data_IF_308452125230
#
_entry.id   IF_308452125230
#
_cell.length_a   1.000
_cell.length_b   1.000
_cell.length_c   1.000
_cell.angle_alpha   90.00
_cell.angle_beta   90.00
_cell.angle_gamma   90.00
#
_symmetry.space_group_name_H-M   'P 1'
#
loop_
_entity.id
_entity.type
_entity.pdbx_description
1 polymer ?
#
# COMPACT_ATOMS: atom_id res chain seq x y z
N UNK A 1 -17.33 -13.47 -1.64
CA UNK A 1 -17.03 -14.93 -2.97
C UNK A 1 -16.61 -15.58 -1.52
N UNK A 2 -17.57 -16.79 -1.82
CA UNK A 2 -16.81 -18.69 -1.27
C UNK A 2 -16.13 -19.19 -1.77
N UNK A 3 -14.77 -18.61 -0.95
CA UNK A 3 -13.38 -19.09 -0.99
C UNK A 3 -13.59 -20.68 -0.39
N UNK A 4 -14.58 -21.33 -0.55
CA UNK A 4 -15.10 -22.58 0.31
C UNK A 4 -14.09 -24.18 -0.75
N UNK A 5 -13.54 -24.80 -0.23
CA UNK A 5 -12.90 -25.83 -1.26
C UNK A 5 -12.23 -25.87 -2.96
N UNK A 6 -12.04 -25.01 -2.89
CA UNK A 6 -11.37 -25.19 -4.33
C UNK A 6 -9.41 -24.46 -4.31
N UNK A 7 -9.21 -26.16 -4.73
CA UNK A 7 -7.60 -25.06 -4.87
C UNK A 7 -7.11 -23.82 -5.31
N UNK A 8 -6.50 -23.26 -4.95
CA UNK A 8 -6.21 -22.10 -5.47
C UNK A 8 -4.83 -22.19 -6.15
N UNK A 9 -4.42 -21.85 -7.47
CA UNK A 9 -2.89 -21.34 -7.52
C UNK A 9 -2.70 -19.80 -7.60
N UNK A 10 -1.64 -19.16 -7.62
CA UNK A 10 -1.13 -17.81 -8.43
C UNK A 10 0.12 -18.26 -9.03
N UNK A 11 -0.45 -18.14 -10.58
CA UNK A 11 0.41 -17.85 -11.46
C UNK A 11 1.13 -16.99 -12.36
N UNK A 12 2.08 -16.71 -12.11
CA UNK A 12 3.46 -15.85 -12.69
C UNK A 12 2.81 -15.24 -14.09
N UNK A 13 2.50 -14.56 -14.56
CA UNK A 13 1.52 -14.32 -15.89
C UNK A 13 3.05 -13.64 -16.35
N UNK A 14 3.38 -12.52 -16.15
CA UNK A 14 4.99 -11.55 -16.48
C UNK A 14 5.46 -11.14 -15.66
N UNK A 15 6.85 -11.28 -16.46
CA UNK A 15 8.02 -10.45 -15.17
C UNK A 15 8.33 -9.17 -15.56
N UNK A 16 8.53 -8.02 -15.09
CA UNK A 16 8.99 -6.69 -15.70
C UNK A 16 10.18 -6.67 -15.16
N UNK A 17 11.21 -6.85 -16.11
CA UNK A 17 12.48 -6.19 -16.39
C UNK A 17 12.97 -4.88 -16.54
N UNK A 18 14.08 -3.88 -15.81
CA UNK A 18 14.05 -3.34 -16.47
C UNK A 18 15.05 -2.31 -15.25
N UNK A 19 14.15 -2.26 -13.71
CA UNK A 19 15.13 -1.74 -12.80
C UNK A 19 16.78 -2.41 -12.60
N UNK A 20 17.78 -1.60 -11.97
CA UNK A 20 18.97 -2.14 -11.81
C UNK A 20 19.45 -1.94 -10.41
N UNK A 21 18.18 -1.80 -9.42
CA UNK A 21 18.32 -1.85 -8.14
C UNK A 21 16.82 -2.92 -7.47
N UNK A 22 17.03 -2.61 -6.26
CA UNK A 22 15.90 -3.09 -5.60
C UNK A 22 14.48 -2.42 -6.22
N UNK A 23 13.30 -2.95 -5.93
CA UNK A 23 12.22 -2.44 -6.50
C UNK A 23 11.55 -2.74 -5.00
N UNK A 24 11.33 -1.27 -4.63
CA UNK A 24 10.78 -0.70 -3.47
C UNK A 24 8.84 -0.90 -3.28
N UNK A 25 8.60 -0.23 -4.19
CA UNK A 25 7.16 0.16 -4.09
C UNK A 25 6.37 -0.36 -5.06
N UNK A 26 4.81 0.20 -5.19
CA UNK A 26 3.83 -0.77 -6.21
C UNK A 26 3.03 0.19 -6.40
N UNK A 27 2.49 0.78 -7.03
CA UNK A 27 0.92 1.84 -6.86
C UNK A 27 0.46 1.04 -8.43
N UNK A 28 -1.04 0.81 -8.57
CA UNK A 28 -1.86 0.72 -9.57
C UNK A 28 -2.38 2.13 -9.50
N UNK A 29 -2.49 2.54 -11.14
CA UNK A 29 -3.35 3.34 -10.87
C UNK A 29 -4.94 3.70 -10.95
N UNK A 30 -5.56 4.33 -10.02
CA UNK A 30 -6.90 3.99 -9.88
C UNK A 30 -7.91 4.12 -11.52
N UNK A 31 -8.54 2.71 -11.89
CA UNK A 31 -10.14 3.33 -12.74
C UNK A 31 -10.36 3.97 -12.76
N UNK A 32 -10.25 5.24 -13.77
CA UNK A 32 -11.61 6.10 -13.99
C UNK A 32 -12.66 6.34 -14.10
N UNK A 33 -13.03 4.74 -13.76
CA UNK A 33 -14.46 4.38 -14.11
C UNK A 33 -15.01 4.21 -15.33
N UNK A 34 -13.94 4.03 -16.39
CA UNK A 34 -14.46 4.00 -17.49
C UNK A 34 -14.09 2.17 -17.71
N UNK A 35 -14.70 1.66 -18.46
CA UNK A 35 -14.39 0.36 -19.18
C UNK A 35 -13.34 0.67 -20.46
N UNK A 36 -12.56 -0.90 -20.21
CA UNK A 36 -11.49 -0.70 -21.49
C UNK A 36 -10.54 0.00 -21.39
N UNK A 37 -10.12 0.95 -20.07
CA UNK A 37 -9.48 1.26 -19.89
C UNK A 37 -7.66 0.06 -19.81
N UNK A 38 -7.15 0.58 -20.07
CA UNK A 38 -5.48 -0.55 -19.94
C UNK A 38 -5.21 -0.12 -18.56
N UNK A 39 -4.92 -1.47 -18.02
CA UNK A 39 -3.90 -1.08 -16.76
C UNK A 39 -2.80 -0.93 -16.43
N UNK A 40 -2.68 0.53 -15.69
CA UNK A 40 -1.04 0.64 -15.18
C UNK A 40 -0.59 1.09 -13.86
N UNK A 41 0.75 0.56 -13.77
CA UNK A 41 0.96 0.43 -12.61
C UNK A 41 2.81 1.15 -12.43
N UNK A 42 3.06 1.44 -11.77
CA UNK A 42 4.32 2.10 -11.46
C UNK A 42 5.08 1.46 -10.72
N UNK A 43 6.35 1.59 -10.54
CA UNK A 43 7.21 1.02 -9.85
C UNK A 43 8.79 1.85 -9.16
N UNK A 44 8.40 1.86 -7.94
CA UNK A 44 9.97 2.21 -7.60
C UNK A 44 11.05 1.94 -7.10
N UNK A 45 12.34 2.37 -7.66
CA UNK A 45 13.59 1.91 -6.94
C UNK A 45 14.72 2.70 -6.47
N UNK A 46 15.53 1.59 -5.57
CA UNK A 46 16.90 2.38 -5.33
C UNK A 46 17.77 2.21 -6.57
N UNK A 47 17.71 2.59 -8.10
CA UNK A 47 18.06 3.07 -9.05
C UNK A 47 17.86 4.47 -9.23
N UNK A 48 16.57 4.84 -8.31
CA UNK A 48 16.06 5.88 -8.49
C UNK A 48 15.36 6.56 -9.66
N UNK A 49 14.95 5.88 -10.33
CA UNK A 49 13.97 5.94 -10.69
C UNK A 49 12.51 5.32 -10.75
N UNK A 50 11.73 5.85 -11.45
CA UNK A 50 10.14 5.30 -11.14
C UNK A 50 10.66 4.83 -12.54
N UNK A 51 9.20 3.51 -13.01
CA UNK A 51 8.68 3.04 -14.13
C UNK A 51 7.08 3.18 -14.16
N UNK A 52 6.61 3.45 -15.48
CA UNK A 52 5.53 3.22 -15.86
C UNK A 52 5.28 2.08 -16.55
N UNK A 53 4.34 1.11 -15.90
CA UNK A 53 4.22 0.05 -16.72
C UNK A 53 2.94 0.14 -17.55
N UNK A 54 2.24 -0.17 -18.58
CA UNK A 54 0.95 -0.33 -19.37
C UNK A 54 0.65 -1.34 -20.02
N UNK A 55 -0.49 -2.15 -19.57
CA UNK A 55 -1.31 -2.72 -20.03
C UNK A 55 -1.22 -2.89 -21.36
N UNK A 56 -0.59 -3.52 -22.64
CA UNK A 56 -1.15 -3.53 -24.01
C UNK A 56 -2.57 -4.01 -24.13
N UNK A 57 -3.44 -3.31 -24.80
CA UNK A 57 -5.10 -3.89 -25.00
C UNK A 57 -5.01 -5.04 -26.17
N UNK A 58 -3.91 -5.00 -27.16
CA UNK A 58 -3.93 -6.56 -28.34
C UNK A 58 -3.12 -7.16 -27.35
N UNK A 59 -2.18 -7.21 -26.51
CA UNK A 59 -1.46 -8.53 -26.28
C UNK A 59 -1.81 -9.04 -24.75
N UNK A 60 -2.52 -8.59 -24.33
CA UNK A 60 -2.27 -7.91 -22.87
C UNK A 60 -1.30 -8.05 -21.74
N UNK A 61 -0.21 -8.22 -22.42
CA UNK A 61 1.14 -7.69 -21.66
C UNK A 61 1.46 -6.63 -21.38
N UNK A 62 2.18 -6.06 -20.23
CA UNK A 62 2.48 -4.79 -19.52
C UNK A 62 3.85 -4.46 -20.73
N UNK A 63 4.22 -2.96 -20.46
CA UNK A 63 5.15 -2.63 -21.18
C UNK A 63 6.08 -1.52 -20.72
N UNK A 64 7.30 -1.19 -20.75
CA UNK A 64 7.69 0.11 -19.98
C UNK A 64 7.00 1.16 -20.91
N UNK A 65 5.94 1.96 -20.12
CA UNK A 65 5.92 3.11 -21.38
C UNK A 65 6.87 4.23 -20.72
N UNK A 66 6.90 4.40 -19.50
CA UNK A 66 7.74 5.66 -19.21
C UNK A 66 8.51 5.51 -18.04
N UNK A 67 10.07 6.02 -18.28
CA UNK A 67 11.73 5.96 -17.32
C UNK A 67 11.05 7.30 -16.71
N UNK A 68 10.90 7.84 -15.40
CA UNK A 68 10.64 8.69 -14.04
C UNK A 68 12.72 8.95 -14.01
N UNK A 69 13.24 9.78 -14.45
CA UNK A 69 14.43 9.95 -13.70
C UNK A 69 14.77 11.26 -13.50
N UNK A 70 15.99 11.88 -13.46
CA UNK A 70 16.93 12.85 -12.94
C UNK A 70 16.53 13.95 -11.79
N UNK A 71 15.13 13.21 -11.52
CA UNK A 71 14.28 14.24 -10.66
C UNK A 71 15.09 14.13 -9.24
N UNK A 72 14.74 12.52 -8.87
CA UNK A 72 15.28 12.11 -7.73
C UNK A 72 17.01 11.67 -7.62
N UNK A 73 18.12 12.49 -6.56
CA UNK A 73 19.27 11.53 -6.83
C UNK A 73 19.45 10.62 -5.61
N UNK A 74 18.60 10.08 -5.19
CA UNK A 74 18.67 9.06 -3.90
C UNK A 74 17.30 8.13 -4.33
N UNK A 75 17.29 7.03 -3.54
CA UNK A 75 16.22 5.41 -3.53
C UNK A 75 14.90 6.14 -3.91
N UNK A 76 14.23 6.09 -4.54
CA UNK A 76 12.65 6.20 -4.26
C UNK A 76 11.91 4.95 -3.82
N UNK A 77 11.39 5.77 -2.61
CA UNK A 77 11.07 3.93 -1.49
C UNK A 77 9.91 4.28 -1.73
N UNK A 78 8.52 5.32 -1.99
CA UNK A 78 7.30 4.66 -2.24
C UNK A 78 6.87 5.68 -3.95
N UNK A 79 5.46 5.06 -4.07
CA UNK A 79 4.66 5.58 -5.59
C UNK A 79 3.53 5.65 -4.36
N UNK A 80 2.60 6.74 -5.14
CA UNK A 80 1.49 6.99 -5.04
C UNK A 80 0.32 7.62 -6.35
N UNK A 81 -0.40 7.21 -6.79
CA UNK A 81 -1.27 7.75 -7.64
C UNK A 81 -2.32 8.47 -6.83
N UNK A 82 -2.76 9.59 -7.40
CA UNK A 82 -3.95 10.07 -7.08
C UNK A 82 -4.84 9.69 -7.45
N UNK A 83 -6.07 9.73 -6.54
CA UNK A 83 -7.41 9.14 -6.93
C UNK A 83 -8.32 9.34 -8.45
N UNK A 84 -7.55 10.34 -8.74
CA UNK A 84 -8.30 10.63 -10.39
C UNK A 84 -7.53 10.30 -11.04
N UNK A 85 -5.80 9.66 -10.97
CA UNK A 85 -5.23 8.88 -11.73
C UNK A 85 -4.30 10.09 -12.51
N UNK A 86 -4.57 11.02 -12.40
CA UNK A 86 -4.05 12.62 -12.97
C UNK A 86 -2.41 12.70 -12.26
N UNK A 87 -2.10 12.65 -11.40
CA UNK A 87 -1.33 12.82 -10.71
C UNK A 87 -0.25 11.69 -9.77
N UNK A 88 1.02 11.46 -9.97
CA UNK A 88 1.83 10.13 -9.31
C UNK A 88 2.58 11.18 -8.32
N UNK A 89 2.78 10.73 -7.15
CA UNK A 89 3.37 11.14 -6.48
C UNK A 89 4.86 10.47 -5.70
N UNK A 90 5.61 10.57 -5.51
CA UNK A 90 7.02 9.58 -5.67
C UNK A 90 7.75 10.27 -4.41
N UNK A 91 7.87 9.64 -3.50
CA UNK A 91 8.59 9.78 -2.12
C UNK A 91 10.17 9.21 -2.07
N UNK A 92 11.07 9.85 -1.50
CA UNK A 92 12.56 9.66 -2.18
C UNK A 92 13.67 10.03 -0.98
N UNK A 93 14.74 9.22 -0.70
CA UNK A 93 15.67 9.18 0.37
C UNK A 93 16.37 10.29 0.04
N UNK A 94 16.08 11.37 -0.89
CA UNK A 94 16.67 12.56 -0.82
C UNK A 94 16.02 13.95 -0.12
N UNK A 95 14.72 13.26 0.73
CA UNK A 95 14.10 14.27 1.89
C UNK A 95 13.44 14.81 0.96
N UNK A 96 12.65 14.71 -0.54
CA UNK A 96 12.15 15.33 -1.32
C UNK A 96 10.83 14.20 -1.97
N UNK A 97 9.83 14.70 -2.20
CA UNK A 97 8.78 14.09 -2.49
C UNK A 97 8.52 15.12 -4.06
N UNK A 98 8.58 14.39 -4.94
CA UNK A 98 7.95 15.21 -6.37
C UNK A 98 6.64 14.51 -6.61
N UNK A 99 5.94 15.47 -7.69
CA UNK A 99 4.56 15.48 -8.41
C UNK A 99 4.67 15.46 -9.59
N UNK A 100 4.44 14.30 -10.55
CA UNK A 100 4.00 13.80 -12.00
C UNK A 100 2.74 14.44 -12.26
N UNK A 101 3.07 14.95 -13.55
CA UNK A 101 1.46 15.27 -14.05
C UNK A 101 1.76 14.07 -15.68
N UNK A 102 0.80 12.95 -15.56
CA UNK A 102 1.21 12.84 -17.45
C UNK A 102 -0.03 13.93 -18.62
N UNK A 103 0.97 14.89 -19.21
CA UNK A 103 0.36 15.29 -20.25
C UNK A 103 0.77 14.57 -21.72
N UNK A 104 -0.05 14.34 -22.08
CA UNK A 104 0.00 13.56 -23.74
C UNK A 104 0.47 12.39 -23.95
N UNK A 105 0.79 11.30 -23.00
CA UNK A 105 1.70 10.57 -22.61
C UNK A 105 3.12 10.75 -22.04
N UNK A 106 3.58 11.89 -22.00
CA UNK A 106 4.92 12.04 -21.24
C UNK A 106 4.49 12.56 -19.76
N UNK A 107 5.79 12.36 -19.08
CA UNK A 107 5.47 12.99 -17.26
C UNK A 107 6.62 13.85 -17.21
N UNK A 108 5.42 14.78 -16.75
CA UNK A 108 6.53 16.00 -16.80
C UNK A 108 6.45 16.32 -14.96
N UNK A 109 7.40 16.46 -14.00
CA UNK A 109 7.40 16.61 -12.74
C UNK A 109 7.07 18.19 -12.24
N UNK A 110 5.84 18.28 -12.22
CA UNK A 110 5.59 19.63 -11.58
C UNK A 110 5.18 20.16 -10.16
N UNK A 111 5.96 19.90 -9.74
CA UNK A 111 5.87 19.91 -8.09
C UNK A 111 7.23 19.09 -7.56
N UNK A 112 7.90 19.96 -7.02
CA UNK A 112 8.53 18.95 -5.82
C UNK A 112 8.72 19.66 -4.19
N UNK A 113 8.11 18.77 -3.44
CA UNK A 113 7.74 19.60 -1.86
C UNK A 113 9.18 18.88 -1.10
N UNK A 114 9.27 20.09 -0.43
CA UNK A 114 10.70 19.66 0.17
C UNK A 114 10.83 20.37 1.78
N UNK A 115 11.18 19.69 2.99
CA UNK A 115 10.88 20.15 4.05
C UNK A 115 10.83 19.21 5.14
N UNK A 116 11.21 18.05 5.07
CA UNK A 116 11.54 16.80 5.58
C UNK A 116 13.12 16.89 5.79
N UNK A 117 13.49 16.47 7.06
CA UNK A 117 14.83 16.94 7.09
C UNK A 117 15.94 15.20 6.63
N UNK A 118 15.57 14.30 6.73
CA UNK A 118 15.68 12.93 6.17
C UNK A 118 15.15 12.28 5.19
N UNK A 119 15.40 11.50 4.93
CA UNK A 119 14.83 10.35 3.87
C UNK A 119 13.22 10.42 3.83
N UNK A 120 12.64 10.44 2.89
CA UNK A 120 11.19 9.94 2.75
C UNK A 120 10.60 8.73 2.34
N UNK A 121 10.00 8.30 3.30
CA UNK A 121 9.74 6.86 3.03
C UNK A 121 8.29 6.19 2.91
N UNK A 122 7.03 7.18 2.50
CA UNK A 122 5.94 6.62 1.83
C UNK A 122 5.26 8.17 1.73
N UNK A 123 4.50 7.83 0.84
CA UNK A 123 3.32 8.91 0.26
C UNK A 123 1.95 8.24 -0.02
N UNK A 124 0.96 9.25 0.49
CA UNK A 124 -0.59 8.84 0.74
C UNK A 124 -1.77 9.95 -0.19
N UNK A 125 -2.47 9.45 -0.96
CA UNK A 125 -3.47 10.66 -1.31
C UNK A 125 -4.60 10.31 -0.25
N UNK A 126 -5.20 11.49 0.56
CA UNK A 126 -7.07 10.81 0.82
C UNK A 126 -8.17 10.83 -0.39
N UNK A 127 -9.09 10.11 0.26
CA UNK A 127 -9.68 9.77 -1.31
C UNK A 127 -10.11 10.62 -2.04
N UNK A 128 -10.37 11.88 -1.23
CA UNK A 128 -10.95 12.82 -2.54
C UNK A 128 -9.46 14.09 -3.52
N UNK A 129 -8.35 13.53 -2.95
CA UNK A 129 -6.99 13.72 -3.66
C UNK A 129 -6.64 14.92 -3.30
N UNK A 130 -7.57 16.06 -2.31
CA UNK A 130 -7.32 17.33 -1.71
C UNK A 130 -6.11 17.40 -0.81
N UNK A 131 -5.81 16.28 -0.32
CA UNK A 131 -4.98 16.45 0.95
C UNK A 131 -4.13 15.02 0.62
N UNK A 132 -2.56 15.16 1.08
CA UNK A 132 -1.21 14.24 0.45
C UNK A 132 -0.82 14.41 1.70
N UNK A 133 -0.26 12.76 2.35
CA UNK A 133 0.94 12.81 3.70
C UNK A 133 2.08 12.43 2.75
N UNK A 134 2.95 12.12 3.75
CA UNK A 134 4.48 12.18 3.48
C UNK A 134 4.93 12.08 4.51
N UNK A 135 5.84 10.67 4.94
CA UNK A 135 5.94 10.28 6.49
C UNK A 135 7.99 10.13 6.13
N UNK A 136 8.77 10.61 6.94
CA UNK A 136 10.06 10.06 7.02
C UNK A 136 11.13 9.67 8.52
N UNK A 137 12.43 9.48 7.58
CA UNK A 137 13.42 8.85 8.77
C UNK A 137 13.20 10.34 10.19
N UNK A 138 13.05 11.73 10.06
CA UNK A 138 13.11 12.47 10.49
C UNK A 138 11.53 12.05 11.77
N UNK A 139 10.78 11.24 11.61
CA UNK A 139 10.19 10.63 12.73
C UNK A 139 8.81 11.75 12.69
N UNK A 140 8.72 12.70 11.82
CA UNK A 140 7.34 13.32 11.11
C UNK A 140 6.54 12.87 10.46
N UNK A 141 5.38 13.36 10.18
CA UNK A 141 4.45 12.65 9.15
C UNK A 141 3.90 14.37 8.76
N UNK A 142 4.09 14.54 7.85
CA UNK A 142 3.61 15.94 7.40
C UNK A 142 2.45 15.20 5.64
N UNK A 143 1.49 16.69 6.38
CA UNK A 143 0.12 16.76 5.38
C UNK A 143 -0.02 17.80 4.90
N UNK A 144 0.13 17.73 3.25
CA UNK A 144 0.32 18.84 1.99
C UNK A 144 -0.95 18.68 1.90
N UNK A 145 -1.86 20.54 1.89
CA UNK A 145 -3.02 20.35 0.90
C UNK A 145 -2.59 21.00 -0.54
N UNK A 146 -3.92 20.22 -1.33
CA UNK A 146 -3.23 20.36 -3.09
C UNK A 146 -4.22 21.14 -3.51
N UNK A 147 -3.30 22.25 -3.85
CA UNK A 147 -4.15 24.05 -4.52
C UNK A 147 -4.31 23.86 -5.60
N UNK A 148 -5.14 24.60 -6.54
CA UNK A 148 -5.61 24.82 -7.89
C UNK A 148 -4.14 24.96 -8.63
N UNK A 149 -3.63 24.73 -9.62
CA UNK A 149 -2.86 24.29 -10.71
C UNK A 149 -1.04 23.78 -10.20
N UNK A 150 -1.56 22.61 -8.90
CA UNK A 150 -0.66 21.94 -8.84
C UNK A 150 0.10 22.01 -7.92
N UNK A 151 0.11 23.39 -6.90
CA UNK A 151 0.23 24.00 -5.69
C UNK A 151 0.39 23.17 -4.76
N UNK A 152 0.96 22.98 -3.47
CA UNK A 152 1.05 22.35 -2.42
C UNK A 152 1.64 23.00 -1.17
N UNK A 153 0.58 23.18 -0.60
CA UNK A 153 0.78 23.59 0.86
C UNK A 153 0.85 23.11 2.51
N UNK A 154 1.85 22.94 3.14
CA UNK A 154 2.10 22.21 4.24
C UNK A 154 1.32 22.47 4.97
N UNK A 155 0.22 22.03 5.54
CA UNK A 155 -0.74 22.08 6.20
C UNK A 155 -0.90 22.25 7.92
N UNK A 156 0.07 20.93 7.94
CA UNK A 156 0.52 19.99 9.05
C UNK A 156 1.51 19.52 9.67
N UNK A 157 2.20 19.29 10.16
CA UNK A 157 3.20 18.57 10.84
C UNK A 157 4.10 18.31 11.57
N UNK A 158 2.88 16.53 11.93
CA UNK A 158 2.53 15.64 13.33
C UNK A 158 4.07 15.29 13.58
N UNK A 159 4.06 15.70 14.87
CA UNK A 159 5.50 15.00 15.98
C UNK A 159 4.82 13.86 16.78
N UNK A 160 4.98 12.57 17.30
CA UNK A 160 4.66 11.60 18.15
C UNK A 160 5.40 10.54 18.14
N UNK A 161 5.77 9.77 16.88
CA UNK A 161 6.85 8.58 16.50
C UNK A 161 7.97 9.13 17.24
N UNK A 162 8.96 7.97 18.12
CA UNK A 162 9.64 8.05 18.36
C UNK A 162 10.79 7.22 18.13
N UNK A 163 10.70 7.04 16.55
CA UNK A 163 11.49 6.73 15.86
C UNK A 163 11.06 6.84 13.86
N UNK A 164 11.96 5.91 13.06
CA UNK A 164 11.26 6.20 11.88
C UNK A 164 10.03 6.00 11.21
N UNK A 165 9.45 6.47 10.77
CA UNK A 165 8.05 6.53 10.62
C UNK A 165 7.77 5.79 8.85
N UNK A 166 7.48 4.35 8.78
CA UNK A 166 7.73 3.44 7.34
C UNK A 166 6.50 3.73 6.69
N UNK A 167 5.66 4.22 6.65
CA UNK A 167 4.61 3.97 5.99
C UNK A 167 3.51 5.26 6.42
N UNK A 168 2.81 6.17 5.56
CA UNK A 168 1.54 6.55 6.06
C UNK A 168 0.43 6.17 4.92
N UNK A 169 -0.77 5.93 5.53
CA UNK A 169 -2.03 5.31 4.70
C UNK A 169 -3.77 5.98 5.21
N UNK A 170 -3.89 6.63 4.44
CA UNK A 170 -4.87 7.46 4.51
C UNK A 170 -6.00 6.26 4.18
N UNK A 171 -7.01 6.75 5.81
CA UNK A 171 -8.82 5.88 5.54
C UNK A 171 -9.26 5.84 4.31
N UNK A 172 -9.93 4.82 3.21
CA UNK A 172 -10.52 5.39 2.01
C UNK A 172 -11.54 5.80 1.69
N UNK A 173 -12.16 6.43 3.32
CA UNK A 173 -13.61 7.43 2.89
C UNK A 173 -13.45 8.46 3.22
N UNK A 174 -12.72 8.34 4.64
CA UNK A 174 -12.65 9.47 5.11
C UNK A 174 -11.24 10.19 5.97
N UNK A 175 -10.95 11.34 6.05
CA UNK A 175 -9.99 12.13 6.61
C UNK A 175 -9.45 11.88 7.52
N UNK A 176 -8.69 10.62 7.83
CA UNK A 176 -8.27 10.09 9.01
C UNK A 176 -7.00 9.47 7.88
N UNK A 177 -5.97 9.87 9.00
CA UNK A 177 -4.41 9.24 8.22
C UNK A 177 -3.84 8.70 9.65
N UNK A 178 -3.32 7.30 9.01
CA UNK A 178 -2.48 6.13 9.62
C UNK A 178 -0.91 5.94 9.32
N UNK A 179 -0.70 6.58 10.21
CA UNK A 179 1.09 6.16 10.66
C UNK A 179 1.50 5.02 10.97
N UNK A 180 2.47 4.50 10.63
CA UNK A 180 3.57 3.15 11.40
C UNK A 180 4.73 3.03 11.41
N UNK A 181 5.21 2.58 12.39
CA UNK A 181 6.89 3.27 12.54
C UNK A 181 7.57 2.19 13.07
N UNK A 182 9.19 1.82 13.10
CA UNK A 182 10.46 1.55 13.77
C UNK A 182 9.88 1.80 15.65
N UNK A 183 9.08 2.21 15.70
CA UNK A 183 8.69 2.35 17.08
C UNK A 183 7.87 1.34 17.64
N UNK A 184 7.45 0.53 16.89
CA UNK A 184 6.30 -0.73 16.88
C UNK A 184 4.96 -0.21 17.37
N UNK A 185 5.17 0.77 16.49
CA UNK A 185 3.48 1.49 17.02
C UNK A 185 2.70 2.23 15.63
N UNK A 186 1.27 1.77 15.80
CA UNK A 186 0.87 2.69 14.61
C UNK A 186 -0.43 3.93 15.17
N UNK A 187 -0.46 4.84 14.37
CA UNK A 187 -0.98 6.40 15.19
C UNK A 187 -1.95 6.62 14.46
N UNK A 188 -3.00 6.91 14.67
CA UNK A 188 -4.26 7.44 14.53
C UNK A 188 -4.25 8.71 14.17
N UNK A 189 -4.55 9.94 12.97
CA UNK A 189 -4.51 11.39 12.91
C UNK A 189 -5.96 11.95 13.20
N UNK A 190 -6.15 12.70 13.37
CA UNK A 190 -7.19 13.17 12.93
C UNK A 190 -7.32 14.75 13.15
N UNK A 191 -8.44 15.50 12.44
CA UNK A 191 -8.29 17.06 12.63
C UNK A 191 -9.48 17.27 13.21
N UNK A 192 -8.71 18.15 14.05
CA UNK A 192 -10.05 18.92 15.32
C UNK A 192 -10.82 19.84 14.41
N UNK A 193 -11.88 19.57 14.33
CA UNK A 193 -13.34 20.45 13.66
C UNK A 193 -13.34 21.16 14.40
N UNK A 194 -12.71 21.44 15.53
CA UNK A 194 -13.11 23.52 16.00
C UNK A 194 -11.80 24.09 15.84
N UNK A 195 -10.49 23.86 15.80
CA UNK A 195 -9.46 24.52 15.56
C UNK A 195 -8.63 24.16 13.85
N UNK A 196 -8.89 23.45 12.90
CA UNK A 196 -7.76 22.87 12.00
C UNK A 196 -6.58 22.29 12.15
N UNK A 197 -6.72 21.74 13.59
CA UNK A 197 -5.39 20.97 14.02
C UNK A 197 -5.54 19.59 13.85
N UNK A 198 -4.31 19.11 13.17
CA UNK A 198 -4.50 17.54 12.85
C UNK A 198 -3.52 17.15 14.62
N UNK A 199 -4.02 16.07 15.31
CA UNK A 199 -3.53 15.88 16.23
C UNK A 199 -3.34 13.82 16.58
N UNK A 200 -2.74 13.15 17.46
CA UNK A 200 -2.64 11.57 17.55
C UNK A 200 -4.14 11.58 18.38
N UNK A 201 -5.08 10.99 17.56
CA UNK A 201 -5.90 10.81 18.40
C UNK A 201 -6.40 8.96 19.32
N UNK A 202 -5.49 8.24 18.44
CA UNK A 202 -4.93 6.89 18.98
C UNK A 202 -3.60 6.75 18.94
N UNK A 203 -2.88 6.00 20.11
CA UNK A 203 -1.76 4.95 19.21
C UNK A 203 -2.12 3.34 19.46
N UNK A 204 -1.92 2.48 18.64
CA UNK A 204 -2.33 1.50 18.72
C UNK A 204 -0.43 0.58 18.73
N UNK A 205 -0.32 -0.19 20.36
CA UNK A 205 0.92 -0.41 20.56
C UNK A 205 0.48 -1.70 21.38
N UNK A 206 1.86 -2.09 21.92
CA UNK A 206 1.71 -3.26 22.95
C UNK A 206 0.64 -3.39 23.88
N UNK A 207 0.26 -2.21 24.80
CA UNK A 207 -0.83 -2.34 25.61
C UNK A 207 -2.33 -2.31 24.74
N UNK A 208 -2.41 -2.70 23.70
CA UNK A 208 -3.48 -2.60 22.87
C UNK A 208 -3.15 -3.93 21.95
N UNK A 209 -2.48 -5.05 22.28
CA UNK A 209 -2.33 -6.18 21.50
C UNK A 209 -1.67 -5.95 20.25
N UNK A 210 -0.66 -4.92 20.67
CA UNK A 210 -0.30 -3.99 19.06
C UNK A 210 1.18 -4.82 18.67
N UNK A 211 1.48 -4.82 18.09
CA UNK A 211 3.20 -5.55 16.81
C UNK A 211 4.19 -5.08 18.26
N UNK A 212 5.01 -6.08 18.30
CA UNK A 212 6.41 -6.21 19.29
C UNK A 212 7.84 -5.58 18.18
N UNK A 213 7.77 -5.59 17.47
CA UNK A 213 8.63 -4.86 16.94
C UNK A 213 8.23 -4.14 15.28
N UNK A 214 9.38 -3.99 14.72
CA UNK A 214 8.81 -2.35 13.45
C UNK A 214 7.49 -2.82 12.73
N UNK A 215 6.62 -1.99 12.35
CA UNK A 215 5.54 -1.76 11.74
C UNK A 215 5.99 -1.34 10.34
N UNK A 216 6.07 -2.53 9.11
CA UNK A 216 6.39 -1.74 7.96
C UNK A 216 5.16 -1.23 7.04
N UNK A 217 4.08 -2.22 6.86
CA UNK A 217 2.78 -1.85 5.88
C UNK A 217 1.56 -1.74 6.81
N UNK A 218 1.05 -1.23 6.02
CA UNK A 218 -1.09 -1.12 6.71
C UNK A 218 -1.73 -0.99 5.11
N UNK A 219 -2.91 -1.88 5.30
CA UNK A 219 -4.01 -1.61 4.08
C UNK A 219 -5.07 -1.84 4.69
N UNK A 220 -6.15 -1.35 4.09
CA UNK A 220 -7.64 -1.49 4.53
C UNK A 220 -8.59 -2.08 3.40
N UNK A 221 -9.35 -2.96 4.06
CA UNK A 221 -10.17 -3.41 3.63
C UNK A 221 -11.43 -2.44 2.46
N UNK A 222 -12.47 -3.11 1.58
CA UNK A 222 -13.10 -2.10 0.91
C UNK A 222 -14.24 -1.32 1.45
N UNK A 223 -14.41 -1.24 2.68
CA UNK A 223 -15.38 -0.86 3.81
C UNK A 223 -14.71 0.20 4.46
N UNK A 224 -13.65 0.34 4.97
CA UNK A 224 -12.65 1.03 5.74
C UNK A 224 -13.11 0.60 7.34
N UNK A 225 -13.68 -0.37 7.56
CA UNK A 225 -14.32 -0.88 8.95
C UNK A 225 -12.78 -1.36 9.28
N UNK A 226 -12.26 -2.54 8.78
CA UNK A 226 -10.93 -3.10 8.99
C UNK A 226 -9.79 -3.02 8.12
N UNK A 227 -8.44 -3.20 9.00
CA UNK A 227 -7.38 -2.82 8.78
C UNK A 227 -6.35 -3.79 8.83
N UNK A 228 -5.34 -4.02 8.05
CA UNK A 228 -4.32 -5.37 8.57
C UNK A 228 -2.46 -4.24 8.65
N UNK A 229 -2.11 -5.04 9.41
CA UNK A 229 -0.61 -4.29 9.48
C UNK A 229 0.40 -5.76 9.65
N UNK A 230 1.48 -5.34 9.33
CA UNK A 230 2.63 -6.00 8.87
C UNK A 230 4.06 -5.87 9.49
N UNK A 231 4.67 -6.87 10.37
CA UNK A 231 5.90 -6.42 11.04
C UNK A 231 7.17 -7.59 10.82
N UNK A 232 8.06 -7.04 11.74
CA UNK A 232 9.45 -7.91 12.18
C UNK A 232 8.77 -8.95 13.29
N UNK A 233 7.77 -8.83 13.98
CA UNK A 233 7.68 -9.57 14.87
C UNK A 233 6.92 -10.69 13.83
N UNK A 234 7.00 -11.17 12.71
CA UNK A 234 6.37 -12.14 12.21
C UNK A 234 5.03 -12.13 12.27
N UNK A 235 4.06 -11.13 12.68
CA UNK A 235 2.50 -11.33 12.47
C UNK A 235 2.34 -10.63 11.56
N UNK A 236 0.86 -10.83 11.15
CA UNK A 236 -0.38 -9.64 10.35
C UNK A 236 -1.15 -9.60 11.48
N UNK A 237 -1.63 -8.33 11.81
CA UNK A 237 -2.58 -8.16 12.72
C UNK A 237 -3.93 -7.64 12.01
N UNK A 238 -4.74 -7.93 12.45
CA UNK A 238 -6.42 -7.49 11.50
C UNK A 238 -6.80 -6.16 12.65
N UNK A 239 -7.36 -5.28 12.42
CA UNK A 239 -7.55 -4.02 13.38
C UNK A 239 -9.36 -3.70 13.15
N UNK A 240 -10.19 -3.11 13.97
CA UNK A 240 -11.35 -2.98 13.28
C UNK A 240 -11.97 -1.56 14.24
N UNK A 241 -12.91 -1.13 13.67
CA UNK A 241 -13.97 -0.55 14.09
C UNK A 241 -14.74 -0.43 13.69
N UNK A 242 -16.06 0.38 14.19
CA UNK A 242 -17.60 0.86 14.03
C UNK A 242 -17.71 1.68 13.16
N UNK A 243 -17.66 1.68 11.74
CA UNK A 243 -17.13 2.48 10.86
C UNK A 243 -18.33 4.22 10.67
N UNK A 244 -20.09 2.65 10.91
CA UNK A 244 -21.36 3.89 11.17
C UNK A 244 -21.14 4.95 12.21
N UNK A 245 -20.97 4.34 13.33
CA UNK A 245 -20.52 5.17 14.77
C UNK A 245 -19.19 6.94 14.23
N UNK A 246 -18.53 6.04 13.72
CA UNK A 246 -17.18 6.90 13.22
C UNK A 246 -17.55 8.05 12.73
N UNK A 247 -18.48 7.45 11.24
CA UNK A 247 -19.19 8.11 10.44
C UNK A 247 -20.70 9.33 10.94
N UNK A 248 -21.01 9.11 11.69
CA UNK A 248 -21.89 9.95 12.55
C UNK A 248 -21.37 10.84 14.03
N UNK A 249 -19.59 10.96 14.06
CA UNK A 249 -18.99 11.74 14.69
C UNK A 249 -19.23 11.79 16.05
N UNK A 250 -19.33 10.19 16.18
CA UNK A 250 -18.80 9.72 17.80
C UNK A 250 -17.59 9.68 18.19
N UNK A 251 -16.69 10.88 18.78
CA UNK A 251 -15.53 10.86 19.21
C UNK A 251 -14.91 9.63 20.20
N UNK A 252 -16.00 8.91 20.17
CA UNK A 252 -15.09 7.39 21.41
C UNK A 252 -15.01 6.28 20.47
N UNK A 253 -14.82 6.56 19.28
CA UNK A 253 -14.87 5.60 18.53
C UNK A 253 -13.17 5.12 18.00
N UNK A 254 -12.87 3.86 18.50
CA UNK A 254 -11.44 3.64 18.48
C UNK A 254 -11.04 2.42 17.57
N UNK A 255 -9.98 2.12 17.40
CA UNK A 255 -9.26 0.87 16.94
C UNK A 255 -8.91 -0.56 17.42
N UNK A 256 -9.32 -1.13 17.39
CA UNK A 256 -9.32 -2.58 18.40
C UNK A 256 -8.88 -3.52 17.63
N UNK A 257 -7.88 -4.87 18.45
CA UNK A 257 -6.99 -5.84 18.02
C UNK A 257 -8.29 -6.88 17.42
N UNK A 258 -8.38 -7.32 16.80
CA UNK A 258 -9.31 -8.41 16.34
C UNK A 258 -8.82 -9.75 15.97
N UNK A 259 -7.52 -10.21 15.05
CA UNK A 259 -6.73 -10.81 15.24
C UNK A 259 -5.70 -10.36 14.74
N UNK A 260 -4.70 -11.72 15.06
CA UNK A 260 -3.39 -12.18 14.52
C UNK A 260 -2.94 -13.06 13.89
N UNK A 261 -2.30 -13.27 12.76
CA UNK A 261 -2.28 -14.31 11.72
C UNK A 261 -0.73 -14.49 12.13
N UNK A 262 -0.20 -15.59 12.45
CA UNK A 262 1.57 -15.65 13.21
C UNK A 262 1.78 -17.25 12.64
N UNK A 263 2.76 -17.32 12.21
CA UNK A 263 3.89 -18.75 12.04
C UNK A 263 3.59 -18.77 10.15
N UNK A 264 3.26 -18.26 9.85
CA UNK A 264 2.72 -17.93 8.05
C UNK A 264 4.07 -17.83 7.62
N UNK A 265 4.89 -16.92 7.71
CA UNK A 265 6.49 -16.28 7.17
C UNK A 265 7.49 -16.29 8.58
N UNK A 266 8.36 -16.88 8.12
CA UNK A 266 9.61 -16.90 8.95
C UNK A 266 11.16 -15.99 8.81
N UNK A 267 10.68 -14.90 8.31
CA UNK A 267 11.40 -13.39 7.89
C UNK A 267 10.53 -12.80 8.14
N UNK A 268 10.97 -10.99 8.35
CA UNK A 268 10.00 -10.22 8.32
C UNK A 268 9.03 -9.87 7.08
N UNK A 269 7.73 -9.26 7.84
CA UNK A 269 6.62 -8.94 6.59
C UNK A 269 6.99 -7.31 6.39
N UNK A 270 7.60 -7.26 5.37
CA UNK A 270 7.41 -5.92 4.69
C UNK A 270 6.70 -5.31 3.75
N UNK A 271 5.56 -6.20 3.52
CA UNK A 271 4.22 -5.52 2.95
C UNK A 271 3.23 -6.61 3.26
N UNK A 272 1.53 -5.69 2.92
CA UNK A 272 0.57 -6.48 2.87
C UNK A 272 -0.19 -5.28 2.44
N UNK A 273 -1.55 -5.92 1.37
CA UNK A 273 -2.48 -5.91 0.94
C UNK A 273 -3.94 -6.15 0.74
N UNK A 274 -5.01 -5.34 1.66
CA UNK A 274 -6.14 -5.71 1.15
C UNK A 274 -6.75 -5.55 -0.24
N UNK A 275 -7.24 -6.82 -0.89
CA UNK A 275 -8.21 -6.86 -2.09
C UNK A 275 -10.08 -6.27 -1.71
N UNK A 276 -9.70 -5.52 -2.88
CA UNK A 276 -11.77 -5.41 -2.61
C UNK A 276 -12.52 -6.74 -2.56
N UNK A 277 -12.15 -8.12 -3.09
CA UNK A 277 -12.48 -8.87 -3.06
C UNK A 277 -12.02 -9.77 -1.61
N UNK A 278 -12.00 -9.01 -0.80
CA UNK A 278 -11.84 -9.75 1.01
C UNK A 278 -10.40 -10.56 0.72
N UNK A 279 -9.25 -10.66 0.03
CA UNK A 279 -8.13 -11.43 -0.01
C UNK A 279 -7.09 -10.67 0.66
N UNK A 280 -6.41 -10.66 1.62
CA UNK A 280 -5.09 -10.16 2.08
C UNK A 280 -3.97 -10.96 1.63
N UNK A 281 -2.97 -9.75 0.81
CA UNK A 281 -1.63 -11.16 0.13
C UNK A 281 -0.68 -10.12 1.54
N UNK A 282 0.20 -10.89 1.50
CA UNK A 282 1.84 -10.99 2.06
C UNK A 282 2.89 -10.93 1.90
N UNK A 283 3.76 -9.98 1.86
CA UNK A 283 4.89 -10.50 0.95
C UNK A 283 6.67 -10.08 2.30
N UNK A 284 7.37 -11.06 2.14
CA UNK A 284 8.37 -10.72 3.33
C UNK A 284 9.30 -11.54 2.56
N UNK A 285 10.85 -11.07 3.53
CA UNK A 285 12.06 -11.72 3.25
C UNK A 285 12.12 -13.40 3.55
N UNK A 286 11.25 -13.68 3.34
CA UNK A 286 11.41 -15.47 2.46
C UNK A 286 11.17 -15.09 1.49
N UNK A 287 10.76 -14.41 0.61
CA UNK A 287 11.20 -15.03 -0.87
C UNK A 287 9.65 -15.12 -1.40
N UNK A 288 8.93 -14.92 -0.22
CA UNK A 288 7.66 -16.19 -0.66
C UNK A 288 5.97 -14.69 -0.25
N UNK A 289 4.88 -15.25 -1.18
CA UNK A 289 3.77 -14.82 -0.98
C UNK A 289 2.78 -15.59 0.13
N UNK A 290 2.07 -14.99 0.56
CA UNK A 290 0.78 -15.90 1.47
C UNK A 290 -0.82 -14.83 0.81
N UNK A 291 -1.18 -15.39 0.72
CA UNK A 291 -3.10 -15.27 0.58
C UNK A 291 -3.75 -15.63 2.07
N UNK A 292 -4.68 -14.89 2.09
CA UNK A 292 -5.36 -15.32 3.63
C UNK A 292 -6.92 -14.55 3.38
N UNK A 293 -7.73 -15.23 3.89
CA UNK A 293 -9.37 -14.96 3.43
C UNK A 293 -9.99 -15.03 4.90
N UNK A 294 -11.01 -14.32 5.21
CA UNK A 294 -11.87 -14.35 6.46
C UNK A 294 -12.24 -15.60 5.93
N UNK A 295 -12.40 -16.75 7.19
CA UNK A 295 -13.16 -17.80 6.97
C UNK A 295 -15.00 -17.55 7.74
N UNK A 296 -16.13 -17.82 7.03
CA UNK A 296 -17.34 -18.01 7.39
C UNK A 296 -18.12 -17.92 8.37
N UNK A 297 -17.21 -18.31 9.25
CA UNK A 297 -17.46 -19.37 10.96
C UNK A 297 -17.31 -18.72 12.08
N UNK A 298 -16.62 -17.22 11.66
CA UNK A 298 -16.22 -16.31 12.84
C UNK A 298 -17.21 -15.23 12.97
N UNK A 299 -17.14 -14.94 14.12
CA UNK A 299 -18.02 -13.93 14.67
C UNK A 299 -17.56 -12.68 14.12
N UNK A 300 -18.84 -11.82 13.92
CA UNK A 300 -18.36 -10.19 13.38
C UNK A 300 -17.17 -9.38 14.67
N UNK A 301 -17.06 -10.25 15.93
CA UNK A 301 -16.26 -9.37 17.22
C UNK A 301 -15.33 -9.92 17.22
N UNK A 302 -14.81 -10.92 16.95
CA UNK A 302 -13.98 -11.81 16.68
C UNK A 302 -13.43 -12.47 14.67
N UNK A 303 -13.49 -12.03 13.57
CA UNK A 303 -12.91 -12.71 12.56
C UNK A 303 -11.78 -13.24 12.96
N UNK A 304 -12.12 -14.95 12.15
CA UNK A 304 -10.81 -15.61 12.04
C UNK A 304 -10.18 -15.48 10.35
N UNK A 305 -8.81 -15.90 10.09
CA UNK A 305 -8.53 -15.80 8.98
C UNK A 305 -7.77 -17.27 8.93
N UNK A 306 -8.07 -18.25 7.32
CA UNK A 306 -7.36 -19.16 6.73
C UNK A 306 -6.43 -18.89 5.70
N UNK A 307 -5.14 -19.56 5.93
CA UNK A 307 -4.13 -19.30 4.66
C UNK A 307 -4.86 -19.83 3.76
N UNK A 308 -5.38 -19.09 2.46
CA UNK A 308 -6.05 -19.79 1.59
C UNK A 308 -5.02 -19.81 0.71
N UNK A 309 -3.60 -19.68 0.17
CA UNK A 309 -2.40 -20.00 -0.20
C UNK A 309 -0.97 -19.66 -0.22
N UNK A 310 -0.42 -20.50 -0.01
CA UNK A 310 1.43 -20.38 -0.03
C UNK A 310 2.07 -20.59 -1.38
N UNK A 311 3.05 -19.32 -1.69
CA UNK A 311 3.82 -18.68 -3.19
C UNK A 311 5.20 -18.95 -2.58
N UNK A 312 5.69 -20.17 -2.61
CA UNK A 312 6.91 -19.60 -2.11
C UNK A 312 8.01 -19.45 -3.13
N UNK A 313 9.14 -18.96 -2.67
CA UNK A 313 9.95 -18.75 -3.86
C UNK A 313 9.68 -17.53 -5.51
N UNK A 314 8.32 -17.33 -4.60
CA UNK A 314 7.90 -15.96 -5.78
C UNK A 314 8.79 -15.03 -6.47
N UNK A 315 9.67 -14.61 -5.73
CA UNK A 315 11.06 -13.60 -5.82
C UNK A 315 12.46 -14.63 -5.77
N UNK A 316 13.50 -14.34 -5.87
CA UNK A 316 14.66 -14.68 -6.03
C UNK A 316 15.24 -13.81 -4.56
N UNK A 317 14.60 -13.09 -4.11
CA UNK A 317 15.43 -12.25 -2.76
C UNK A 317 14.18 -11.49 -2.44
N UNK A 318 14.43 -10.84 -1.35
CA UNK A 318 13.32 -10.42 -0.37
C UNK A 318 12.32 -9.59 -0.63
N UNK A 319 10.99 -9.71 -0.99
CA UNK A 319 9.44 -8.89 -1.67
C UNK A 319 9.10 -8.03 -0.39
N UNK A 320 9.13 -6.30 -1.12
CA UNK A 320 9.28 -5.22 -0.77
C UNK A 320 7.95 -4.80 -0.63
N UNK A 321 6.85 -5.20 -1.70
CA UNK A 321 5.70 -4.62 -2.23
C UNK A 321 4.67 -5.67 -2.77
N UNK A 322 3.47 -6.18 -2.15
CA UNK A 322 2.23 -6.53 -2.67
C UNK A 322 1.28 -5.80 -2.70
N UNK A 323 0.46 -5.39 -4.20
CA UNK A 323 -0.30 -4.86 -4.61
C UNK A 323 -1.15 -5.60 -5.66
N UNK A 324 -2.49 -5.45 -5.02
CA UNK A 324 -3.69 -6.24 -5.39
C UNK A 324 -4.00 -4.93 -6.96
N UNK A 325 -4.44 -5.55 -7.81
CA UNK A 325 -4.99 -4.62 -9.01
C UNK A 325 -6.02 -3.77 -8.96
N UNK A 326 -6.74 -2.79 -8.64
CA UNK A 326 -7.99 -1.75 -8.47
C UNK A 326 -8.74 -2.42 -9.79
N UNK A 327 -8.63 -2.63 -10.77
CA UNK A 327 -9.13 -2.70 -12.26
C UNK A 327 -9.33 -4.08 -12.21
N UNK A 328 -9.05 -5.17 -12.22
CA UNK A 328 -8.72 -6.22 -12.60
C UNK A 328 -9.01 -7.01 -11.35
N UNK A 329 -9.71 -8.06 -10.85
CA UNK A 329 -10.11 -8.88 -9.84
C UNK A 329 -8.97 -10.01 -10.19
N UNK A 330 -7.99 -10.42 -9.33
CA UNK A 330 -7.44 -11.51 -9.07
C UNK A 330 -6.27 -11.31 -9.20
N UNK A 331 -5.99 -10.04 -9.96
CA UNK A 331 -4.44 -9.49 -10.42
C UNK A 331 -3.71 -9.14 -9.31
N UNK A 332 -2.30 -9.86 -8.88
CA UNK A 332 -1.72 -9.18 -7.80
C UNK A 332 -0.45 -8.40 -8.75
N UNK A 333 0.37 -7.75 -8.31
CA UNK A 333 1.73 -7.24 -8.46
C UNK A 333 2.76 -7.55 -7.29
N UNK A 334 3.77 -7.72 -7.05
CA UNK A 334 5.05 -8.23 -6.46
C UNK A 334 6.37 -7.28 -6.69
N UNK A 335 6.67 -7.01 -6.15
CA UNK A 335 8.28 -6.20 -6.27
C UNK A 335 9.43 -6.59 -5.48
N UNK A 336 10.73 -6.81 -5.58
CA UNK A 336 11.91 -7.34 -5.00
C UNK A 336 12.69 -6.78 -4.86
N UNK A 337 13.43 -7.15 -3.68
CA UNK A 337 15.22 -6.80 -3.88
C UNK A 337 16.03 -7.41 -5.18
N UNK A 338 15.33 -8.46 -5.70
CA UNK A 338 15.83 -8.68 -7.42
C UNK A 338 16.12 -8.03 -8.14
N UNK A 339 15.12 -6.83 -8.26
CA UNK A 339 15.13 -5.42 -9.01
C UNK A 339 14.32 -5.50 -9.99
N UNK A 340 13.27 -7.08 -10.00
CA UNK A 340 12.02 -7.13 -10.49
C UNK A 340 10.72 -6.70 -10.61
N UNK A 341 9.81 -6.57 -10.76
CA UNK A 341 8.12 -7.01 -10.47
C UNK A 341 7.62 -8.01 -11.15
N UNK A 342 6.56 -8.41 -10.46
CA UNK A 342 5.90 -9.92 -11.09
C UNK A 342 4.56 -9.64 -11.05
N UNK A 343 4.05 -10.04 -12.56
CA UNK A 343 2.13 -9.83 -12.57
C UNK A 343 1.82 -11.77 -11.98
N UNK A 344 1.21 -11.38 -11.75
CA UNK A 344 0.64 -13.02 -11.06
C UNK A 344 -0.99 -12.98 -11.25
N UNK A 345 -1.73 -13.66 -11.10
CA UNK A 345 -2.76 -13.89 -11.42
C UNK A 345 -3.24 -15.49 -10.41
N UNK A 346 -4.77 -15.33 -9.59
CA UNK A 346 -5.22 -15.87 -9.08
C UNK A 346 -6.05 -16.62 -9.66
N UNK A 347 -5.69 -17.76 -9.60
CA UNK A 347 -7.04 -19.04 -10.27
C UNK A 347 -7.50 -20.04 -9.49
N UNK A 348 -8.85 -20.39 -10.09
CA UNK A 348 -8.89 -22.15 -9.42
C UNK A 348 -8.03 -23.14 -10.44
N UNK A 349 -7.75 -23.82 -9.54
CA UNK A 349 -7.12 -25.30 -10.30
C UNK A 349 -8.07 -26.03 -11.28
N UNK A 350 -9.05 -25.97 -11.04
CA UNK A 350 -10.03 -26.94 -11.14
C UNK A 350 -10.61 -26.27 -12.66
N UNK A 351 -10.39 -25.23 -12.86
CA UNK A 351 -10.82 -24.53 -14.41
C UNK A 351 -9.94 -24.88 -15.46
N UNK A 352 -8.46 -25.37 -15.03
CA UNK A 352 -7.46 -25.52 -16.51
C UNK A 352 -8.13 -27.23 -16.65
N UNK A 353 -8.61 -28.12 -15.87
CA UNK A 353 -8.97 -29.39 -16.25
C UNK A 353 -9.94 -29.35 -17.25
N UNK A 354 -10.95 -28.05 -17.54
CA UNK A 354 -12.11 -28.54 -18.20
C UNK A 354 -11.85 -27.37 -19.78
N UNK A 355 -10.71 -26.97 -20.39
CA UNK A 355 -9.88 -26.44 -20.92
C UNK A 355 -9.21 -27.25 -22.11
N UNK A 356 -8.71 -28.28 -21.51
CA UNK A 356 -7.59 -29.93 -22.14
C UNK A 356 -8.39 -30.80 -22.63
N UNK A 357 -9.87 -30.70 -23.04
CA UNK A 357 -10.28 -31.99 -23.40
C UNK A 357 -11.37 -31.76 -24.69
#
# INVERSE_FOLDING_TARGET
>A
MNFADEDYELKEVQRLEGHTDRVWGLAWKPAAGVDGVPSVLASCSGDKTVRIWEQSASTGSFQCKAVLEDTHNRTVRSCAWSPSGKLLATASFDATTAIWENVGGDFDCVSTLEGHENEVKSVSWNASGSLLATCGRDKSVWIWEVLPHNEFECVSVLQGHTQDVKMVQWHPSMDILFSCSYDNTIKVWSEDGDNDDWHCVQTLGESNSGHTSTVWALSFNASGDKMVSCSDDLTIKVWGTDIKRMQSGDGNVTWTHLSTLSGYHDRTIFSVHWSRDGIISSGAADDAIRLFVENEDGSVDQPSYKLLLKKEKAHDMDINSVQWSSMENRRLASASDDGTVKIWELGSSLGQKKQSM
#
